data_IF_422282790585
#
_entry.id   IF_422282790585
#
_cell.length_a   1.000
_cell.length_b   1.000
_cell.length_c   1.000
_cell.angle_alpha   90.00
_cell.angle_beta   90.00
_cell.angle_gamma   90.00
#
_symmetry.space_group_name_H-M   'P 1'
#
loop_
_entity.id
_entity.type
_entity.pdbx_description
1 polymer ?
#
# COMPACT_ATOMS: atom_id res chain seq x y z
N UNK A 1 -72.25 -5.83 5.88
CA UNK A 1 -70.44 -5.37 5.64
C UNK A 1 -69.99 -5.35 6.59
N UNK A 2 -68.98 -6.11 6.59
CA UNK A 2 -68.23 -6.48 7.40
C UNK A 2 -66.93 -5.37 7.49
N UNK A 3 -66.61 -5.33 9.11
CA UNK A 3 -65.81 -3.93 9.23
C UNK A 3 -64.44 -4.29 8.87
N UNK A 4 -63.43 -2.95 8.40
CA UNK A 4 -62.05 -3.53 8.15
C UNK A 4 -61.18 -3.63 9.38
N UNK A 5 -60.51 -4.51 9.83
CA UNK A 5 -59.60 -4.76 10.46
C UNK A 5 -58.29 -4.19 10.30
N UNK A 6 -57.89 -3.04 11.16
CA UNK A 6 -57.12 -1.92 11.12
C UNK A 6 -56.06 -2.68 12.04
N UNK A 7 -55.26 -3.29 11.65
CA UNK A 7 -53.64 -4.20 12.00
C UNK A 7 -52.71 -2.80 12.06
N UNK A 8 -52.33 -2.81 13.66
CA UNK A 8 -51.09 -1.54 13.77
C UNK A 8 -49.76 -2.90 13.59
N UNK A 9 -48.92 -2.59 12.77
CA UNK A 9 -47.26 -2.92 12.60
C UNK A 9 -46.53 -2.06 13.38
N UNK A 10 -46.21 -2.19 14.62
CA UNK A 10 -44.96 -1.34 15.41
C UNK A 10 -43.74 -1.60 14.89
N UNK A 11 -43.21 -0.61 14.60
CA UNK A 11 -41.84 -0.93 14.15
C UNK A 11 -41.18 -1.85 14.71
N UNK A 12 -40.27 -2.69 14.30
CA UNK A 12 -39.49 -3.58 15.40
C UNK A 12 -38.62 -2.70 15.81
N UNK A 13 -38.33 -2.78 17.61
CA UNK A 13 -37.31 -1.79 17.80
C UNK A 13 -35.81 -2.17 17.78
N UNK A 14 -35.23 -1.59 16.68
CA UNK A 14 -33.66 -1.96 16.12
C UNK A 14 -32.75 -1.34 17.57
N UNK A 15 -33.55 -0.50 18.71
CA UNK A 15 -32.66 0.50 18.97
C UNK A 15 -31.84 -0.12 20.43
N UNK A 16 -31.72 -1.36 20.82
CA UNK A 16 -31.14 -1.95 21.70
C UNK A 16 -30.04 -3.23 20.53
N UNK A 17 -29.95 -3.07 19.35
CA UNK A 17 -29.45 -4.05 18.38
C UNK A 17 -28.35 -2.98 17.90
N UNK A 18 -28.67 -1.78 17.34
CA UNK A 18 -27.99 -0.78 17.44
C UNK A 18 -27.12 -0.32 17.99
N UNK A 19 -27.48 0.09 19.86
CA UNK A 19 -26.38 -0.07 20.74
C UNK A 19 -25.58 -0.85 20.60
N UNK A 20 -25.73 -1.88 20.86
CA UNK A 20 -25.12 -3.43 20.90
C UNK A 20 -23.74 -3.31 20.29
N UNK A 21 -24.13 -3.08 18.41
CA UNK A 21 -23.47 -2.84 17.52
C UNK A 21 -22.45 -1.67 17.52
N UNK A 22 -22.72 -0.56 18.32
CA UNK A 22 -22.05 0.23 18.37
C UNK A 22 -21.27 0.52 19.42
N UNK A 23 -21.50 0.08 20.72
CA UNK A 23 -20.94 -0.33 21.84
C UNK A 23 -19.78 -1.74 21.35
N UNK A 24 -19.62 -2.50 20.87
CA UNK A 24 -18.85 -3.49 19.97
C UNK A 24 -17.95 -2.81 19.26
N UNK A 25 -18.11 -2.12 18.39
CA UNK A 25 -17.42 -1.20 17.75
C UNK A 25 -16.23 -0.05 18.36
N UNK A 26 -16.55 0.34 19.32
CA UNK A 26 -16.02 1.44 20.72
C UNK A 26 -15.39 0.28 20.83
N UNK A 27 -15.78 -0.87 21.25
CA UNK A 27 -14.90 -1.64 22.22
C UNK A 27 -13.41 -2.15 21.49
N UNK A 28 -13.91 -2.26 19.79
CA UNK A 28 -13.12 -2.74 18.85
C UNK A 28 -11.98 -1.53 18.53
N UNK A 29 -12.10 -0.74 18.53
CA UNK A 29 -11.49 1.03 18.07
C UNK A 29 -10.73 1.38 19.65
N UNK A 30 -11.26 0.91 20.89
CA UNK A 30 -10.52 0.90 21.92
C UNK A 30 -10.09 0.09 22.12
N UNK A 31 -9.29 -0.95 21.81
CA UNK A 31 -8.46 -2.17 21.51
C UNK A 31 -7.67 -1.50 20.99
N UNK A 32 -8.04 -1.79 19.70
CA UNK A 32 -7.24 -1.22 18.54
C UNK A 32 -6.20 -0.05 19.01
N UNK A 33 -6.87 1.15 19.37
CA UNK A 33 -6.65 1.93 19.43
C UNK A 33 -4.93 2.18 20.96
N UNK A 34 -5.27 1.26 21.81
CA UNK A 34 -4.52 0.81 23.50
C UNK A 34 -3.44 -0.21 22.42
N UNK A 35 -3.65 -0.97 21.53
CA UNK A 35 -2.48 -2.23 21.00
C UNK A 35 -1.42 -1.19 20.23
N UNK A 36 -2.00 -0.47 19.56
CA UNK A 36 -1.58 0.82 18.76
C UNK A 36 -0.44 1.44 19.46
N UNK A 37 -1.01 2.41 20.74
CA UNK A 37 -0.56 3.16 21.51
C UNK A 37 0.44 2.05 22.23
N UNK A 38 0.49 0.82 23.16
CA UNK A 38 1.41 0.15 23.26
C UNK A 38 2.33 -0.21 22.55
N UNK A 39 2.34 -0.76 21.29
CA UNK A 39 3.09 -1.19 19.97
C UNK A 39 3.69 -0.16 19.09
N UNK A 40 3.28 1.40 19.27
CA UNK A 40 4.14 2.31 19.31
C UNK A 40 5.70 2.10 20.19
N UNK A 41 6.85 1.42 19.66
CA UNK A 41 7.93 0.85 19.73
C UNK A 41 8.38 2.82 19.66
N UNK A 42 8.73 3.35 20.88
CA UNK A 42 9.70 3.61 21.44
C UNK A 42 11.49 3.08 20.92
N UNK A 43 11.74 3.27 19.44
CA UNK A 43 12.54 2.90 17.98
C UNK A 43 12.98 4.16 18.24
N UNK A 44 14.49 4.09 20.02
CA UNK A 44 15.29 4.76 19.78
C UNK A 44 15.55 5.44 18.53
N UNK A 45 15.89 6.62 18.17
CA UNK A 45 16.21 7.40 16.91
C UNK A 45 17.84 7.25 16.69
N UNK A 46 18.14 5.72 16.52
CA UNK A 46 19.34 5.80 15.78
C UNK A 46 19.47 6.60 15.20
N UNK A 47 20.38 7.63 15.09
CA UNK A 47 20.97 8.54 14.18
C UNK A 47 21.52 8.22 13.37
N UNK A 48 20.66 7.61 12.53
CA UNK A 48 21.12 7.69 10.57
C UNK A 48 22.12 8.61 10.48
N UNK A 49 23.63 7.96 9.91
CA UNK A 49 23.62 9.19 9.30
C UNK A 49 23.45 9.73 8.34
N UNK A 50 23.97 11.03 7.98
CA UNK A 50 23.31 12.08 7.39
C UNK A 50 23.44 11.37 5.35
N UNK A 51 23.90 10.52 5.30
CA UNK A 51 23.96 9.63 3.80
C UNK A 51 22.68 8.68 3.57
N UNK A 52 22.56 8.10 4.97
CA UNK A 52 21.45 7.15 5.22
C UNK A 52 19.65 7.66 5.41
N UNK A 53 19.00 6.89 4.25
CA UNK A 53 17.49 7.48 4.56
C UNK A 53 16.82 6.07 5.27
N UNK A 54 16.27 6.37 6.32
CA UNK A 54 15.18 5.45 6.62
C UNK A 54 13.98 5.08 5.56
N UNK A 55 14.07 4.12 4.48
CA UNK A 55 12.58 3.75 3.65
C UNK A 55 11.14 3.87 4.49
N UNK A 56 11.23 4.03 5.98
CA UNK A 56 9.91 4.03 6.45
C UNK A 56 9.46 6.00 6.66
N UNK A 57 10.44 6.21 7.16
CA UNK A 57 10.31 7.74 7.60
C UNK A 57 10.60 8.80 6.60
N UNK A 58 12.04 8.47 5.81
CA UNK A 58 12.45 9.88 4.92
C UNK A 58 11.94 9.13 3.61
N UNK A 59 11.46 8.84 2.98
CA UNK A 59 10.69 8.32 1.76
C UNK A 59 9.17 9.00 1.86
N UNK A 60 8.40 9.64 1.01
CA UNK A 60 7.30 10.39 0.22
C UNK A 60 6.71 8.77 0.23
N UNK A 61 5.16 9.09 0.87
CA UNK A 61 4.41 7.97 0.67
C UNK A 61 4.51 7.01 -1.20
N UNK A 62 4.72 7.43 -1.91
CA UNK A 62 5.02 7.55 -3.36
C UNK A 62 6.26 6.54 -3.70
N UNK A 63 7.25 7.10 -2.76
CA UNK A 63 8.77 6.63 -3.07
C UNK A 63 8.44 5.00 -2.09
N UNK A 64 8.41 5.07 -1.09
CA UNK A 64 8.01 3.80 -0.26
C UNK A 64 7.10 2.86 -1.31
N UNK A 65 6.53 3.32 -1.73
CA UNK A 65 5.51 2.53 -2.91
C UNK A 65 6.60 1.90 -3.82
N UNK A 66 7.59 2.62 -4.37
CA UNK A 66 8.26 2.18 -5.29
C UNK A 66 9.54 1.46 -4.78
N UNK A 67 9.98 1.63 -3.89
CA UNK A 67 11.11 0.82 -3.01
C UNK A 67 10.27 -0.28 -2.94
N UNK A 68 8.95 -0.61 -2.65
CA UNK A 68 8.31 -1.84 -1.71
C UNK A 68 7.74 -2.41 -3.24
N UNK A 69 7.63 -2.27 -4.57
CA UNK A 69 7.18 -2.29 -5.71
C UNK A 69 8.79 -3.27 -6.36
N UNK A 70 9.91 -2.43 -6.41
CA UNK A 70 10.85 -2.94 -6.80
C UNK A 70 11.96 -3.78 -5.97
N UNK A 71 11.74 -3.64 -4.52
CA UNK A 71 12.32 -5.38 -3.83
C UNK A 71 11.36 -6.05 -4.02
N UNK A 72 9.78 -6.33 -4.48
CA UNK A 72 9.02 -7.37 -4.72
C UNK A 72 9.92 -8.16 -5.72
N UNK A 73 9.61 -7.59 -6.79
CA UNK A 73 10.09 -7.66 -8.41
C UNK A 73 11.71 -8.01 -8.51
N UNK A 74 12.75 -7.57 -7.60
CA UNK A 74 14.19 -8.13 -7.56
C UNK A 74 14.32 -9.82 -7.22
N UNK A 75 13.32 -10.00 -6.76
CA UNK A 75 13.67 -11.50 -6.53
C UNK A 75 13.03 -12.25 -7.79
N UNK A 76 11.96 -11.46 -8.25
CA UNK A 76 11.75 -12.16 -9.57
C UNK A 76 12.41 -12.09 -11.00
N UNK A 77 13.19 -11.01 -10.78
CA UNK A 77 14.40 -10.61 -11.45
C UNK A 77 15.44 -11.43 -11.36
N UNK A 78 16.00 -12.07 -10.27
CA UNK A 78 16.97 -12.96 -10.05
C UNK A 78 16.25 -13.91 -10.09
N UNK A 79 15.31 -15.09 -10.20
CA UNK A 79 14.64 -15.99 -10.90
C UNK A 79 15.31 -15.91 -12.11
N UNK A 80 14.82 -14.79 -12.91
CA UNK A 80 14.89 -15.01 -14.43
C UNK A 80 16.13 -14.40 -14.84
N UNK A 81 17.01 -14.32 -13.80
CA UNK A 81 18.21 -14.15 -14.70
C UNK A 81 19.16 -15.51 -14.64
N UNK A 82 18.16 -16.07 -13.96
CA UNK A 82 19.18 -17.89 -13.65
C UNK A 82 18.67 -18.68 -14.45
N UNK A 83 17.29 -18.22 -15.30
CA UNK A 83 16.94 -19.28 -16.82
C UNK A 83 17.41 -18.40 -18.11
N UNK A 84 18.10 -17.33 -17.90
CA UNK A 84 18.61 -16.42 -19.18
C UNK A 84 19.68 -16.08 -18.84
N UNK A 85 20.51 -15.98 -20.10
CA UNK A 85 21.79 -15.48 -20.29
C UNK A 85 22.00 -14.10 -20.18
N UNK A 86 21.05 -13.78 -20.74
CA UNK A 86 20.50 -11.69 -21.31
C UNK A 86 20.26 -11.24 -19.76
N UNK A 87 20.71 -10.12 -19.95
CA UNK A 87 20.08 -8.92 -18.61
C UNK A 87 18.80 -9.37 -18.66
N UNK A 88 18.19 -9.37 -17.91
CA UNK A 88 16.54 -9.16 -17.64
C UNK A 88 16.31 -7.47 -17.88
N UNK A 89 15.40 -7.14 -19.06
CA UNK A 89 15.48 -5.72 -19.65
C UNK A 89 14.27 -5.19 -18.87
N UNK A 90 14.31 -3.42 -18.65
CA UNK A 90 12.85 -3.11 -17.99
C UNK A 90 11.70 -3.50 -18.79
N UNK A 91 11.95 -3.58 -20.23
CA UNK A 91 11.08 -3.84 -21.21
C UNK A 91 10.56 -5.14 -20.71
N UNK A 92 10.93 -6.07 -20.62
CA UNK A 92 10.36 -7.15 -20.45
C UNK A 92 9.36 -7.26 -19.48
N UNK A 93 10.47 -6.75 -18.21
CA UNK A 93 9.37 -6.96 -17.19
C UNK A 93 8.15 -6.03 -17.10
N UNK A 94 8.12 -4.36 -18.16
CA UNK A 94 6.77 -4.54 -18.65
C UNK A 94 6.09 -5.18 -19.34
N UNK A 95 6.17 -5.84 -20.02
CA UNK A 95 5.92 -7.17 -20.89
C UNK A 95 5.00 -7.65 -20.38
N UNK A 96 5.83 -8.41 -19.28
CA UNK A 96 5.27 -9.79 -17.90
C UNK A 96 4.34 -9.02 -16.95
N UNK A 97 3.96 -7.55 -16.65
CA UNK A 97 3.60 -6.76 -15.39
C UNK A 97 4.48 -6.52 -14.13
N UNK A 98 5.53 -6.72 -14.27
CA UNK A 98 5.81 -6.31 -13.04
C UNK A 98 5.60 -4.59 -13.08
N UNK A 99 4.79 -4.34 -11.44
CA UNK A 99 5.86 -2.88 -10.67
C UNK A 99 7.39 -3.08 -10.64
N UNK A 100 7.60 -1.45 -10.49
CA UNK A 100 6.90 -0.03 -11.26
C UNK A 100 7.39 -0.44 -12.79
N UNK A 101 7.53 -1.05 -13.46
CA UNK A 101 7.76 -1.59 -14.99
C UNK A 101 7.03 -1.31 -15.50
N UNK A 102 5.63 -1.80 -15.32
CA UNK A 102 4.40 -1.91 -15.92
C UNK A 102 4.05 -0.68 -16.07
N UNK A 103 3.21 0.03 -17.19
CA UNK A 103 2.29 0.96 -17.26
C UNK A 103 0.91 0.85 -16.76
N UNK A 104 0.93 0.94 -15.26
CA UNK A 104 -0.47 0.50 -14.74
C UNK A 104 -0.70 2.21 -13.95
N UNK A 105 -2.01 1.58 -13.35
CA UNK A 105 -2.55 2.71 -12.45
C UNK A 105 -1.27 3.22 -11.39
N UNK A 106 -1.06 2.13 -11.04
CA UNK A 106 -0.28 2.47 -9.72
C UNK A 106 1.48 2.85 -9.84
N UNK A 107 2.06 2.70 -10.91
CA UNK A 107 2.95 3.27 -11.75
C UNK A 107 2.78 4.72 -12.20
N UNK A 108 1.60 5.58 -12.43
CA UNK A 108 0.80 6.72 -12.09
C UNK A 108 0.68 7.12 -11.18
N UNK A 109 0.38 6.76 -10.24
CA UNK A 109 0.32 7.11 -8.77
C UNK A 109 1.71 7.32 -7.62
N UNK A 110 2.92 6.65 -8.53
CA UNK A 110 3.92 6.32 -8.11
C UNK A 110 5.05 7.48 -8.85
N UNK A 111 4.44 8.14 -9.63
CA UNK A 111 5.54 9.11 -10.40
C UNK A 111 5.59 9.02 -11.54
N UNK A 112 5.11 7.76 -12.43
CA UNK A 112 5.72 7.45 -13.93
C UNK A 112 7.00 7.36 -14.63
N UNK A 113 7.68 6.29 -13.53
CA UNK A 113 9.30 6.62 -13.79
C UNK A 113 9.39 6.34 -15.00
N UNK A 114 10.57 6.69 -16.25
CA UNK A 114 10.63 5.90 -17.09
C UNK A 114 11.62 4.96 -17.07
N UNK A 115 11.66 3.97 -16.91
CA UNK A 115 12.69 2.77 -16.96
C UNK A 115 13.93 2.63 -17.98
N UNK A 116 15.33 2.94 -17.44
CA UNK A 116 15.62 2.45 -18.47
C UNK A 116 16.83 1.45 -18.23
N UNK A 117 17.83 0.74 -18.71
CA UNK A 117 18.87 -0.13 -18.41
C UNK A 117 20.14 0.65 -18.76
N UNK A 118 21.06 1.03 -17.68
CA UNK A 118 22.35 0.99 -18.14
C UNK A 118 23.33 0.38 -17.24
N UNK A 119 24.40 -0.53 -18.39
CA UNK A 119 25.22 -1.40 -18.22
C UNK A 119 24.23 -2.74 -17.42
N UNK A 120 24.34 -3.15 -16.10
CA UNK A 120 23.69 -3.83 -15.25
C UNK A 120 22.69 -3.43 -14.07
N UNK A 121 22.24 -2.31 -14.13
CA UNK A 121 21.58 -1.24 -13.47
C UNK A 121 20.28 -0.80 -13.95
N UNK A 122 19.28 -0.63 -13.30
CA UNK A 122 18.08 0.20 -13.60
C UNK A 122 17.98 1.63 -13.40
N UNK A 123 17.57 2.63 -14.29
CA UNK A 123 17.56 3.98 -13.93
C UNK A 123 15.97 4.01 -13.85
N UNK A 124 15.16 4.99 -13.24
CA UNK A 124 13.91 5.05 -13.24
C UNK A 124 13.73 6.76 -12.96
N UNK A 125 13.81 7.41 -14.29
CA UNK A 125 13.31 8.75 -13.85
C UNK A 125 12.20 9.16 -13.83
N UNK A 126 11.51 9.80 -12.59
CA UNK A 126 10.38 10.37 -12.55
C UNK A 126 10.46 11.70 -13.76
N UNK A 127 8.76 11.86 -14.31
CA UNK A 127 8.87 13.77 -14.60
C UNK A 127 8.47 14.46 -13.70
N UNK A 128 7.78 13.94 -12.12
CA UNK A 128 6.88 14.37 -11.27
C UNK A 128 7.42 14.57 -9.99
N UNK A 129 8.68 15.72 -9.25
CA UNK A 129 9.31 15.57 -8.73
C UNK A 129 8.84 16.05 -7.10
N UNK A 130 7.45 16.19 -7.49
CA UNK A 130 6.25 16.19 -6.05
C UNK A 130 6.01 15.31 -6.06
N UNK A 131 5.75 13.98 -6.68
CA UNK A 131 5.48 12.47 -6.22
C UNK A 131 6.54 11.65 -5.90
N UNK A 132 7.89 11.71 -6.61
CA UNK A 132 8.99 10.89 -6.56
C UNK A 132 9.75 12.16 -7.01
N UNK A 133 10.88 12.22 -6.30
CA UNK A 133 12.02 13.59 -6.09
C UNK A 133 13.15 13.20 -5.80
#
# INVERSE_FOLDING_TARGET
MSAPTRQIVRPAGAGHETLYVLLLCLLILGVAAGVVSLHRDTQETHSLASHQLDARRDLTAAEQGIYADLRVTLDEIRLLATEQQTPVTPQQLGDEGFAPFAQDASSVSRGGHAWQMFEQSYLGLSQTPNVAG
#
